data_IF_018564942340
#
_entry.id   IF_018564942340
#
_cell.length_a   1.000
_cell.length_b   1.000
_cell.length_c   1.000
_cell.angle_alpha   90.00
_cell.angle_beta   90.00
_cell.angle_gamma   90.00
#
_symmetry.space_group_name_H-M   'P 1'
#
loop_
_entity.id
_entity.type
_entity.pdbx_description
1 polymer ?
#
# COMPACT_ATOMS: atom_id res chain seq x y z
N UNK A 1 -2.93 11.38 5.86
CA UNK A 1 -3.24 10.19 5.75
C UNK A 1 -4.88 10.02 5.11
N UNK A 2 -5.28 9.74 4.55
CA UNK A 2 -6.94 9.76 4.52
C UNK A 2 -7.78 9.32 5.74
N UNK A 3 -6.88 7.82 6.09
CA UNK A 3 -7.55 7.64 7.67
C UNK A 3 -7.67 8.26 8.62
N UNK A 4 -6.54 9.33 8.48
CA UNK A 4 -6.67 10.39 9.53
C UNK A 4 -7.80 11.24 9.48
N UNK A 5 -8.99 11.50 8.22
CA UNK A 5 -9.53 12.55 8.04
C UNK A 5 -11.10 11.41 8.03
N UNK A 6 -11.03 10.41 8.73
CA UNK A 6 -12.43 9.33 8.49
C UNK A 6 -12.80 8.40 7.48
N UNK A 7 -11.79 8.52 6.31
CA UNK A 7 -11.98 7.42 5.52
C UNK A 7 -11.93 5.81 5.93
N UNK A 8 -12.01 5.33 5.18
CA UNK A 8 -11.60 3.75 5.66
C UNK A 8 -10.85 2.79 4.07
N UNK A 9 -9.82 3.38 3.69
CA UNK A 9 -8.80 3.49 2.44
C UNK A 9 -8.46 1.80 2.40
N UNK A 10 -8.78 1.34 0.79
CA UNK A 10 -8.62 0.08 0.42
C UNK A 10 -6.95 0.47 -0.32
N UNK A 11 -5.86 0.02 -0.20
CA UNK A 11 -4.51 0.02 -0.30
C UNK A 11 -4.47 -1.18 -1.86
N UNK A 12 -4.63 -0.78 -3.15
CA UNK A 12 -4.11 -1.97 -3.98
C UNK A 12 -2.79 -2.23 -4.20
N UNK A 13 -2.15 -3.28 -3.41
CA UNK A 13 -0.63 -3.81 -3.91
C UNK A 13 -0.26 -3.52 -4.87
N UNK A 14 -0.74 -4.46 -5.90
CA UNK A 14 0.06 -4.89 -7.50
C UNK A 14 -0.72 -3.54 -8.21
N UNK A 15 -1.80 -2.75 -7.99
CA UNK A 15 -1.72 -1.36 -8.80
C UNK A 15 -1.53 0.16 -8.55
N UNK A 16 -0.14 -0.36 -7.42
CA UNK A 16 0.94 1.15 -6.96
C UNK A 16 2.24 0.38 -7.45
N UNK A 17 2.98 1.95 -7.44
CA UNK A 17 4.31 1.72 -7.63
C UNK A 17 5.07 2.57 -6.71
N UNK A 18 6.24 2.43 -6.70
CA UNK A 18 7.20 3.52 -6.10
C UNK A 18 8.99 3.43 -6.37
N UNK A 19 10.10 4.42 -6.37
CA UNK A 19 11.06 4.29 -6.94
C UNK A 19 11.79 4.42 -5.55
N UNK A 20 13.29 3.92 -5.97
CA UNK A 20 14.40 3.43 -5.04
C UNK A 20 14.93 4.95 -4.09
N UNK A 21 15.01 4.72 -3.33
CA UNK A 21 15.28 5.96 -2.54
C UNK A 21 16.53 5.75 -1.25
N UNK A 22 17.75 6.99 -1.26
CA UNK A 22 18.63 6.85 -0.32
C UNK A 22 18.44 7.59 1.08
N UNK A 23 18.28 6.58 2.18
CA UNK A 23 18.29 7.36 3.10
C UNK A 23 18.63 8.75 4.02
N UNK A 24 18.77 8.85 4.80
CA UNK A 24 19.71 9.81 5.80
C UNK A 24 21.02 9.71 5.71
N UNK A 25 21.16 8.27 6.03
CA UNK A 25 22.80 7.69 6.42
C UNK A 25 23.41 7.43 5.30
N UNK A 26 22.63 7.61 3.88
CA UNK A 26 23.32 7.44 2.58
C UNK A 26 23.16 5.80 1.64
N UNK A 27 22.65 4.99 3.22
CA UNK A 27 21.65 3.92 2.13
C UNK A 27 21.17 4.04 1.48
N UNK A 28 21.15 3.41 0.21
CA UNK A 28 19.87 2.81 -1.03
C UNK A 28 19.24 2.15 -0.30
N UNK A 29 18.00 1.91 -0.70
CA UNK A 29 16.89 1.24 -1.20
C UNK A 29 16.57 1.10 -2.01
N UNK A 30 16.53 -0.11 -2.60
CA UNK A 30 15.70 -0.67 -3.60
C UNK A 30 13.89 0.27 -4.01
N UNK A 31 13.46 0.27 -5.08
CA UNK A 31 11.46 0.61 -4.98
C UNK A 31 11.37 -0.50 -4.38
N UNK A 32 11.62 -2.06 -4.62
CA UNK A 32 11.05 -3.91 -3.70
C UNK A 32 10.91 -3.15 -2.61
N UNK A 33 12.37 -3.06 -1.79
CA UNK A 33 11.97 -2.14 -0.40
C UNK A 33 11.62 -1.20 0.16
N UNK A 34 11.57 -0.62 -0.60
CA UNK A 34 10.91 0.57 -0.06
C UNK A 34 8.64 0.56 -0.49
N UNK A 35 8.62 -0.40 -1.62
CA UNK A 35 7.18 -0.87 -1.53
C UNK A 35 7.06 -1.75 -0.46
N UNK A 36 7.33 -2.93 -0.31
CA UNK A 36 7.42 -3.70 0.90
C UNK A 36 6.86 -2.65 1.94
N UNK A 37 7.72 -2.14 2.53
CA UNK A 37 8.11 -1.19 3.96
C UNK A 37 6.83 -0.43 3.81
N UNK A 38 6.27 0.71 2.82
CA UNK A 38 5.47 1.04 2.76
C UNK A 38 4.21 0.10 3.07
N UNK A 39 3.90 -0.88 2.19
CA UNK A 39 2.23 -1.66 2.13
C UNK A 39 2.04 -2.37 3.64
N UNK A 40 3.22 -2.87 4.60
CA UNK A 40 4.07 -3.04 6.06
C UNK A 40 3.14 -1.88 6.95
N UNK A 41 4.09 -1.26 6.54
CA UNK A 41 3.61 -0.16 7.69
C UNK A 41 2.40 0.66 7.40
N UNK A 42 1.65 0.59 6.21
CA UNK A 42 0.05 1.15 6.09
C UNK A 42 -0.89 0.27 6.31
N UNK A 43 -0.42 -0.87 6.29
CA UNK A 43 -1.28 -2.24 6.68
C UNK A 43 -1.79 -1.85 7.87
N UNK A 44 -3.01 -1.83 8.14
CA UNK A 44 -4.12 -2.31 9.47
C UNK A 44 -4.17 -0.72 9.91
N UNK A 45 -3.08 0.16 9.92
CA UNK A 45 -2.64 0.83 10.62
C UNK A 45 -3.55 2.33 10.05
N UNK A 46 -3.17 2.29 8.64
CA UNK A 46 -3.51 3.68 7.70
C UNK A 46 -4.84 3.25 6.88
N UNK A 47 -4.41 1.69 6.27
CA UNK A 47 -5.27 1.14 5.02
C UNK A 47 -5.66 -0.29 4.93
N UNK A 48 -6.36 -0.95 4.85
CA UNK A 48 -6.53 -2.58 4.30
C UNK A 48 -5.86 -2.36 3.14
N UNK A 49 -4.67 -3.51 3.04
CA UNK A 49 -3.80 -3.33 2.19
C UNK A 49 -4.03 -5.07 1.48
N UNK A 50 -4.65 -5.05 0.02
CA UNK A 50 -5.21 -6.15 -0.82
C UNK A 50 -4.57 -6.51 -1.98
N UNK A 51 -4.57 -7.14 -2.84
CA UNK A 51 -4.16 -7.54 -4.39
C UNK A 51 -5.87 -7.07 -5.36
N UNK A 52 -5.20 -6.89 -6.15
CA UNK A 52 -6.19 -6.61 -7.30
C UNK A 52 -7.40 -7.97 -7.64
N UNK A 53 -7.23 -8.67 -7.43
CA UNK A 53 -7.94 -10.06 -7.40
C UNK A 53 -8.61 -10.13 -6.32
N UNK A 54 -8.61 -10.31 -4.98
CA UNK A 54 -9.34 -9.65 -3.79
C UNK A 54 -10.51 -8.66 -4.18
N UNK A 55 -9.85 -7.25 -4.53
CA UNK A 55 -10.71 -6.11 -4.91
C UNK A 55 -11.98 -6.49 -5.88
N UNK A 56 -11.48 -7.16 -6.48
CA UNK A 56 -12.71 -7.85 -8.21
C UNK A 56 -13.47 -8.75 -7.45
N UNK A 57 -13.16 -9.69 -6.33
CA UNK A 57 -14.17 -10.43 -6.00
C UNK A 57 -14.37 -9.89 -5.11
N UNK A 58 -14.45 -8.95 -4.07
CA UNK A 58 -15.06 -8.55 -3.40
C UNK A 58 -16.52 -7.44 -4.06
N UNK A 59 -15.91 -7.05 -5.31
CA UNK A 59 -16.96 -6.02 -5.97
C UNK A 59 -17.97 -7.19 -6.80
N UNK A 60 -17.39 -8.19 -7.12
CA UNK A 60 -18.37 -8.78 -8.06
C UNK A 60 -19.17 -9.27 -7.22
N UNK A 61 -19.09 -9.70 -5.72
CA UNK A 61 -19.89 -10.44 -4.87
C UNK A 61 -21.20 -9.54 -4.65
N UNK A 62 -20.90 -8.35 -4.79
CA UNK A 62 -21.89 -7.22 -4.44
C UNK A 62 -23.07 -6.55 -5.37
N UNK A 63 -22.63 -7.12 -6.59
CA UNK A 63 -23.49 -6.80 -7.74
C UNK A 63 -24.52 -8.15 -8.02
#
# INVERSE_FOLDING_TARGET
MAANLGFKPYLISDATATFGRTGDKGKYYSPEEIHEINLVSLNHEFATVMDTATLMGIIESVI
#
